data_IF_915274956938
#
_entry.id   IF_915274956938
#
_cell.length_a   1.000
_cell.length_b   1.000
_cell.length_c   1.000
_cell.angle_alpha   90.00
_cell.angle_beta   90.00
_cell.angle_gamma   90.00
#
_symmetry.space_group_name_H-M   'P 1'
#
loop_
_entity.id
_entity.type
_entity.pdbx_description
1 polymer ?
#
# COMPACT_ATOMS: atom_id res chain seq x y z
N UNK A 1 2.31 4.66 5.71
CA UNK A 1 1.55 3.60 5.41
C UNK A 1 1.71 2.46 4.72
N UNK A 2 1.53 1.30 4.77
CA UNK A 2 1.88 0.08 4.09
C UNK A 2 0.82 -0.14 3.48
N UNK A 3 -0.18 -0.69 3.70
CA UNK A 3 -1.06 -0.58 2.50
C UNK A 3 -2.92 0.01 3.44
N UNK A 4 -3.83 -0.10 2.02
CA UNK A 4 -5.36 -0.02 1.87
C UNK A 4 -6.03 -0.87 1.41
N UNK A 5 -7.16 -1.02 2.08
CA UNK A 5 -8.13 -2.62 1.60
C UNK A 5 -9.16 -0.94 1.58
N UNK A 6 -9.94 -1.65 0.30
CA UNK A 6 -11.51 -0.68 0.78
C UNK A 6 -12.50 -1.89 0.01
N UNK A 7 -13.14 -2.19 0.72
CA UNK A 7 -14.23 -3.15 0.68
C UNK A 7 -15.42 -2.42 0.69
N UNK A 8 -16.37 -2.61 -0.06
CA UNK A 8 -17.82 -2.04 -0.57
C UNK A 8 -18.86 -2.98 -0.72
N UNK A 9 -19.95 -3.25 -0.11
CA UNK A 9 -21.11 -3.55 -0.34
C UNK A 9 -22.43 -3.27 -0.44
N UNK A 10 -23.02 -3.66 -1.43
CA UNK A 10 -24.30 -3.30 -2.00
C UNK A 10 -25.36 -4.35 -1.64
N UNK A 11 -26.09 -3.95 -0.61
CA UNK A 11 -27.68 -4.73 -0.51
C UNK A 11 -28.59 -3.52 -1.15
N UNK A 12 -29.50 -3.27 0.18
CA UNK A 12 -30.41 -2.21 0.46
C UNK A 12 -29.69 -0.77 0.56
N UNK A 13 -29.20 -0.88 0.79
CA UNK A 13 -27.18 0.09 1.05
C UNK A 13 -26.06 -0.18 0.83
N UNK A 14 -25.40 0.82 0.27
CA UNK A 14 -23.90 0.68 0.16
C UNK A 14 -23.60 0.70 1.23
N UNK A 15 -22.33 0.01 1.82
CA UNK A 15 -22.03 0.03 3.15
C UNK A 15 -20.12 -0.08 2.83
N UNK A 16 -19.20 0.65 2.99
CA UNK A 16 -17.43 0.54 2.64
C UNK A 16 -17.27 0.17 3.68
N UNK A 17 -16.19 0.03 4.11
CA UNK A 17 -15.37 -0.52 5.17
C UNK A 17 -13.64 0.06 4.17
N UNK A 18 -13.03 1.14 4.81
CA UNK A 18 -11.38 1.39 4.68
C UNK A 18 -10.87 0.90 5.65
N UNK A 19 -9.54 -0.37 5.05
CA UNK A 19 -9.00 -0.45 6.16
C UNK A 19 -7.46 0.21 5.80
N UNK A 20 -6.66 0.90 6.78
CA UNK A 20 -5.87 1.44 6.45
C UNK A 20 -4.28 0.91 7.67
N UNK A 21 -3.56 0.30 6.44
CA UNK A 21 -1.90 -0.61 7.48
C UNK A 21 -1.34 0.53 7.57
N UNK A 22 -0.60 0.63 8.92
CA UNK A 22 0.62 1.44 8.77
C UNK A 22 1.54 0.67 9.65
N UNK A 23 2.84 0.98 9.99
CA UNK A 23 4.22 0.02 10.52
C UNK A 23 3.19 -0.47 12.06
N UNK A 24 2.59 0.03 12.47
CA UNK A 24 2.23 -0.18 14.06
C UNK A 24 0.90 -0.19 14.57
N UNK A 25 -0.36 0.08 13.45
CA UNK A 25 -1.68 -0.44 13.13
C UNK A 25 -2.48 -0.31 12.66
N UNK A 26 -3.65 -1.11 12.82
CA UNK A 26 -4.57 -1.24 11.62
C UNK A 26 -5.80 -0.37 11.86
N UNK A 27 -6.22 0.48 11.08
CA UNK A 27 -7.46 1.45 11.50
C UNK A 27 -8.18 0.94 10.12
N UNK A 28 -9.49 0.61 11.06
CA UNK A 28 -10.59 0.45 9.81
C UNK A 28 -11.46 1.28 10.25
N UNK A 29 -12.49 2.22 9.13
CA UNK A 29 -13.25 3.02 8.79
C UNK A 29 -14.89 2.45 8.49
N UNK A 30 -15.60 2.12 8.80
CA UNK A 30 -16.56 1.51 8.18
C UNK A 30 -17.88 2.82 8.25
N UNK A 31 -18.47 3.03 7.28
CA UNK A 31 -19.32 3.80 7.04
C UNK A 31 -20.59 3.38 5.72
N UNK A 32 -21.45 4.55 5.65
CA UNK A 32 -22.81 4.48 4.48
C UNK A 32 -22.33 5.91 3.49
N UNK A 33 -22.70 4.71 2.26
CA UNK A 33 -22.73 5.77 1.37
C UNK A 33 -23.81 6.57 0.94
N UNK A 34 -24.17 7.72 0.62
CA UNK A 34 -25.15 8.62 0.24
C UNK A 34 -25.90 8.17 -1.32
N UNK A 35 -26.78 8.90 -1.90
CA UNK A 35 -26.99 9.14 -3.19
C UNK A 35 -25.93 9.28 -3.66
N UNK A 36 -26.19 8.36 -5.08
CA UNK A 36 -24.98 9.05 -6.09
C UNK A 36 -23.78 8.78 -6.23
N UNK A 37 -23.64 7.58 -5.49
CA UNK A 37 -22.07 7.22 -4.65
C UNK A 37 -20.99 7.01 -6.47
N UNK A 38 -20.12 7.54 -6.27
CA UNK A 38 -18.88 7.46 -7.52
C UNK A 38 -17.34 7.23 -6.59
N UNK A 39 -16.63 6.18 -7.47
CA UNK A 39 -14.97 6.06 -6.84
C UNK A 39 -14.35 7.08 -8.09
N UNK A 40 -13.61 8.19 -7.56
CA UNK A 40 -12.85 8.99 -8.13
C UNK A 40 -11.74 8.92 -8.11
N UNK A 41 -10.79 8.97 -9.11
CA UNK A 41 -9.36 9.05 -8.91
C UNK A 41 -9.02 10.45 -9.33
N UNK A 42 -7.69 11.00 -8.23
CA UNK A 42 -7.59 12.14 -8.57
C UNK A 42 -5.73 11.81 -9.07
N UNK A 43 -5.40 13.00 -9.64
CA UNK A 43 -4.03 12.93 -9.36
C UNK A 43 -3.56 14.34 -8.64
N UNK A 44 -2.75 14.24 -8.09
CA UNK A 44 -2.26 15.58 -7.08
C UNK A 44 -1.04 15.46 -7.33
N UNK A 45 -0.67 16.71 -8.21
CA UNK A 45 0.52 17.50 -8.45
C UNK A 45 1.77 17.48 -7.70
N UNK A 46 2.66 17.08 -7.29
CA UNK A 46 4.15 17.39 -5.81
C UNK A 46 4.85 18.33 -6.90
N UNK A 47 5.03 19.31 -6.66
CA UNK A 47 6.40 20.47 -7.41
C UNK A 47 7.36 19.99 -6.84
N UNK A 48 7.61 18.44 -6.24
CA UNK A 48 9.13 17.78 -6.32
C UNK A 48 9.12 16.64 -5.29
N UNK A 49 8.67 16.04 -6.12
CA UNK A 49 8.30 14.07 -6.57
C UNK A 49 7.56 13.79 -7.49
N UNK A 50 7.14 12.60 -7.45
CA UNK A 50 6.42 11.63 -8.05
C UNK A 50 4.68 12.71 -8.22
N UNK A 51 3.74 12.41 -8.79
CA UNK A 51 2.57 12.70 -8.43
C UNK A 51 1.70 11.82 -7.78
N UNK A 52 0.51 11.90 -6.88
CA UNK A 52 0.14 11.21 -6.45
C UNK A 52 -1.16 10.62 -6.98
N UNK A 53 -1.21 9.46 -6.84
CA UNK A 53 -2.83 9.05 -7.14
C UNK A 53 -3.40 8.86 -5.78
N UNK A 54 -4.61 9.38 -6.05
CA UNK A 54 -5.23 9.24 -5.04
C UNK A 54 -7.21 8.63 -5.12
N UNK A 55 -7.62 8.25 -4.40
CA UNK A 55 -8.86 7.42 -4.81
C UNK A 55 -9.74 7.63 -3.89
N UNK A 56 -11.11 8.79 -4.19
CA UNK A 56 -11.75 8.93 -3.36
C UNK A 56 -13.57 8.49 -3.84
N UNK A 57 -13.72 8.10 -2.48
CA UNK A 57 -15.25 7.84 -2.65
C UNK A 57 -16.44 9.02 -2.03
N UNK A 58 -17.00 9.25 -3.52
CA UNK A 58 -18.29 10.56 -3.40
C UNK A 58 -19.67 10.52 -3.48
N UNK A 59 -19.92 10.75 -2.61
CA UNK A 59 -21.98 10.90 -2.79
C UNK A 59 -22.20 11.75 -1.82
N UNK A 60 -23.57 12.32 -1.91
CA UNK A 60 -24.14 12.94 -1.75
C UNK A 60 -24.13 13.63 0.19
N UNK A 61 -23.66 12.86 0.92
CA UNK A 61 -22.75 12.89 1.90
C UNK A 61 -21.64 13.41 2.07
N UNK A 62 -21.03 13.66 0.90
CA UNK A 62 -19.73 13.88 0.79
C UNK A 62 -18.30 13.21 0.64
N UNK A 63 -17.35 13.58 0.86
CA UNK A 63 -16.12 12.98 -0.40
C UNK A 63 -15.19 12.16 0.75
N UNK A 64 -14.89 11.36 0.71
CA UNK A 64 -14.38 10.47 1.47
C UNK A 64 -13.09 9.25 0.68
N UNK A 65 -11.85 9.95 1.70
CA UNK A 65 -10.40 9.25 0.92
C UNK A 65 -10.39 7.75 1.25
N UNK A 66 -10.08 7.04 0.39
CA UNK A 66 -10.18 5.56 0.53
C UNK A 66 -8.60 5.03 0.02
N UNK A 67 -7.87 5.38 -1.28
CA UNK A 67 -6.63 4.91 -0.88
C UNK A 67 -5.79 5.67 -1.44
N UNK A 68 -4.40 5.10 -1.27
CA UNK A 68 -3.04 5.88 -2.40
C UNK A 68 -2.57 5.09 -2.92
N UNK A 69 -1.82 5.14 -4.55
CA UNK A 69 -1.80 4.33 -5.18
C UNK A 69 -0.30 4.95 -5.53
N UNK A 70 0.72 4.13 -5.63
CA UNK A 70 2.04 4.80 -5.38
C UNK A 70 3.09 3.42 -6.77
N UNK A 71 3.39 4.16 -7.65
CA UNK A 71 4.62 3.53 -8.55
C UNK A 71 4.00 3.36 -10.16
N UNK A 72 5.29 3.21 -11.15
CA UNK A 72 4.78 3.62 -12.40
C UNK A 72 3.49 3.31 -13.12
N UNK A 73 2.56 2.23 -12.20
CA UNK A 73 1.08 1.57 -12.57
C UNK A 73 0.02 1.64 -12.17
N UNK A 74 0.66 2.86 -10.89
CA UNK A 74 -0.54 3.75 -9.93
C UNK A 74 -1.64 4.27 -10.32
N UNK A 75 -1.92 4.80 -11.62
CA UNK A 75 -2.80 5.74 -12.38
C UNK A 75 -3.85 4.61 -12.58
N UNK A 76 -3.50 3.71 -13.82
CA UNK A 76 -4.12 2.62 -14.10
C UNK A 76 -4.74 1.74 -13.10
N UNK A 77 -4.16 1.28 -12.19
CA UNK A 77 -4.68 0.39 -10.59
C UNK A 77 -5.78 1.03 -10.22
N UNK A 78 -5.64 2.49 -10.13
CA UNK A 78 -6.39 3.43 -9.45
C UNK A 78 -7.40 3.01 -10.27
N UNK A 79 -7.27 3.69 -11.46
CA UNK A 79 -8.82 3.53 -12.58
C UNK A 79 -9.49 2.18 -12.89
N UNK A 80 -8.99 1.43 -12.66
CA UNK A 80 -9.48 -0.30 -11.98
C UNK A 80 -10.23 -0.55 -10.85
N UNK A 81 -9.28 -0.05 -10.12
CA UNK A 81 -9.82 -0.19 -8.62
C UNK A 81 -11.33 0.75 -8.45
N UNK A 82 -11.08 1.89 -8.94
CA UNK A 82 -12.36 2.97 -9.08
C UNK A 82 -13.41 2.30 -10.64
N UNK A 83 -13.29 1.55 -11.33
CA UNK A 83 -14.25 0.90 -12.23
C UNK A 83 -14.82 -0.41 -11.47
N UNK A 84 -14.07 -1.14 -10.38
CA UNK A 84 -14.65 -2.17 -9.50
C UNK A 84 -15.85 -1.59 -9.10
N UNK A 85 -15.38 -0.48 -7.87
CA UNK A 85 -15.85 0.16 -6.82
C UNK A 85 -17.61 0.78 -7.71
N UNK A 86 -17.50 1.44 -8.95
CA UNK A 86 -18.56 1.61 -9.82
C UNK A 86 -19.26 0.61 -10.41
N UNK A 87 -18.82 -0.21 -10.67
CA UNK A 87 -19.62 -1.56 -10.86
C UNK A 87 -20.46 -2.11 -9.94
N UNK A 88 -20.32 -1.96 -8.84
CA UNK A 88 -20.54 -2.36 -7.16
C UNK A 88 -21.83 -1.84 -7.10
N UNK A 89 -21.58 -0.32 -7.22
CA UNK A 89 -22.28 0.66 -6.78
C UNK A 89 -23.56 0.96 -8.49
N UNK A 90 -23.57 0.93 -9.00
CA UNK A 90 -24.30 0.61 -10.31
C UNK A 90 -24.96 -1.09 -10.53
N UNK A 91 -24.85 -1.46 -9.70
CA UNK A 91 -25.23 -2.88 -9.92
C UNK A 91 -26.29 -2.99 -9.34
N UNK A 92 -27.70 -3.65 -10.02
CA UNK A 92 -28.99 -3.80 -9.62
C UNK A 92 -29.32 -5.10 -8.44
N UNK A 93 -28.41 -5.78 -8.42
CA UNK A 93 -28.02 -6.59 -7.21
C UNK A 93 -27.54 -6.74 -6.20
N UNK A 94 -27.73 -7.12 -4.94
CA UNK A 94 -26.42 -7.47 -4.29
C UNK A 94 -25.22 -7.72 -4.95
N UNK A 95 -24.62 -6.86 -4.73
CA UNK A 95 -22.65 -7.07 -4.93
C UNK A 95 -21.55 -6.70 -4.14
N UNK A 96 -20.88 -6.92 -4.28
CA UNK A 96 -19.73 -6.68 -3.65
C UNK A 96 -18.11 -6.41 -3.86
N UNK A 97 -17.23 -5.37 -3.91
CA UNK A 97 -15.84 -5.65 -4.47
C UNK A 97 -15.26 -5.24 -3.40
N UNK A 98 -13.72 -5.56 -3.14
CA UNK A 98 -12.50 -5.53 -2.48
C UNK A 98 -11.45 -4.77 -2.87
N UNK A 99 -10.97 -4.13 -2.87
CA UNK A 99 -9.73 -3.83 -3.73
C UNK A 99 -8.79 -3.65 -2.29
N UNK A 100 -7.37 -4.16 -2.53
CA UNK A 100 -6.34 -4.15 -1.71
C UNK A 100 -5.12 -3.20 -2.47
N UNK A 101 -4.64 -2.38 -1.66
CA UNK A 101 -3.66 -1.42 -2.17
C UNK A 101 -2.54 -2.04 -1.83
N UNK A 102 -1.94 -3.00 -2.25
CA UNK A 102 -0.51 -2.87 -2.08
C UNK A 102 0.80 -2.13 -1.48
N UNK A 103 1.91 -2.17 -0.67
CA UNK A 103 3.02 -0.96 -0.33
C UNK A 103 3.65 -1.21 -1.65
N UNK A 104 4.47 -0.10 -2.31
CA UNK A 104 5.08 -0.67 -3.52
C UNK A 104 6.22 -1.67 -3.60
N UNK A 105 6.53 -2.63 -4.09
CA UNK A 105 7.56 -3.39 -4.31
C UNK A 105 8.42 -3.09 -4.20
N UNK A 106 9.02 -1.68 -4.51
CA UNK A 106 10.69 -1.35 -3.88
C UNK A 106 10.74 -1.22 -2.25
N UNK A 107 9.61 -1.28 -1.50
CA UNK A 107 10.42 -1.09 -0.41
C UNK A 107 10.71 -2.82 0.15
N UNK A 108 9.85 -4.00 -0.22
CA UNK A 108 10.12 -4.97 -0.23
C UNK A 108 11.54 -5.32 -0.31
N UNK A 109 12.02 -5.08 -1.52
CA UNK A 109 13.26 -5.25 -1.99
C UNK A 109 14.47 -4.33 -0.86
N UNK A 110 13.86 -2.68 -0.98
CA UNK A 110 15.19 -2.38 0.30
C UNK A 110 15.18 -2.73 1.22
N UNK A 111 14.23 -3.41 2.11
CA UNK A 111 14.17 -4.33 3.43
C UNK A 111 15.14 -5.71 3.32
N UNK A 112 14.33 -6.42 2.02
CA UNK A 112 15.59 -7.32 1.35
C UNK A 112 17.10 -6.98 1.30
N UNK A 113 17.38 -6.10 0.57
CA UNK A 113 18.49 -5.55 0.49
C UNK A 113 19.32 -5.63 1.59
N UNK A 114 18.57 -4.68 2.66
CA UNK A 114 19.17 -4.16 4.04
C UNK A 114 19.68 -5.51 4.74
N UNK A 115 18.77 -6.69 4.78
CA UNK A 115 18.97 -7.80 5.18
C UNK A 115 20.02 -8.60 4.55
N UNK A 116 20.52 -8.71 3.40
CA UNK A 116 21.06 -8.81 2.62
C UNK A 116 22.53 -8.26 2.94
N UNK A 117 22.57 -7.43 2.99
CA UNK A 117 23.95 -6.42 3.02
C UNK A 117 24.27 -6.90 4.97
N UNK A 118 23.44 -6.58 5.55
CA UNK A 118 24.05 -6.62 7.09
C UNK A 118 24.28 -8.45 6.97
N UNK A 119 23.77 -9.64 7.00
CA UNK A 119 24.23 -10.84 6.37
C UNK A 119 25.59 -10.80 6.19
N UNK A 120 26.13 -10.14 4.71
CA UNK A 120 27.57 -9.99 4.48
C UNK A 120 27.87 -9.19 4.95
N UNK A 121 28.30 -8.29 5.97
CA UNK A 121 29.11 -7.73 6.92
C UNK A 121 29.19 -8.56 7.87
N UNK A 122 28.12 -8.89 8.61
CA UNK A 122 28.51 -10.11 9.97
C UNK A 122 29.09 -11.40 9.17
N UNK A 123 28.97 -11.76 7.49
CA UNK A 123 30.15 -12.67 7.14
C UNK A 123 31.29 -11.77 6.99
N UNK A 124 31.76 -11.35 6.93
CA UNK A 124 33.02 -10.58 6.40
C UNK A 124 33.57 -10.00 7.95
N UNK A 125 33.06 -9.86 8.61
CA UNK A 125 33.19 -9.75 10.39
C UNK A 125 33.75 -11.07 10.52
N UNK A 126 33.07 -12.14 10.18
CA UNK A 126 33.60 -13.76 11.08
C UNK A 126 34.78 -14.00 10.28
N UNK A 127 34.61 -13.58 9.05
CA UNK A 127 36.25 -14.34 8.48
C UNK A 127 37.23 -13.37 9.04
N UNK A 128 37.37 -12.39 9.38
CA UNK A 128 37.81 -11.44 9.24
C UNK A 128 38.50 -11.69 10.44
N UNK A 129 37.84 -12.24 12.05
CA UNK A 129 37.97 -12.99 12.92
C UNK A 129 38.88 -14.51 12.92
N UNK A 130 38.69 -15.14 11.99
CA UNK A 130 39.32 -16.45 11.75
C UNK A 130 40.35 -16.12 11.13
N UNK A 131 40.79 -15.28 10.03
CA UNK A 131 41.89 -15.10 9.48
C UNK A 131 43.24 -14.34 10.00
N UNK A 132 42.65 -14.06 11.45
CA UNK A 132 43.72 -13.12 12.22
C UNK A 132 44.92 -13.90 12.28
N UNK A 133 46.31 -13.73 11.43
CA UNK A 133 47.56 -14.53 11.85
C UNK A 133 47.30 -14.71 12.83
N UNK A 134 48.28 -16.08 13.32
CA UNK A 134 48.31 -16.49 15.01
C UNK A 134 49.78 -15.27 15.16
N UNK A 135 50.05 -15.01 16.33
CA UNK A 135 50.94 -13.69 16.22
C UNK A 135 52.07 -14.32 16.44
N UNK A 136 52.50 -14.53 14.92
CA UNK A 136 54.38 -15.27 15.09
C UNK A 136 54.89 -15.11 16.22
N UNK A 137 55.52 -15.55 16.82
CA UNK A 137 56.34 -15.25 18.43
C UNK A 137 57.21 -15.36 17.44
N UNK A 138 58.49 -14.17 17.39
CA UNK A 138 59.86 -14.22 16.43
C UNK A 138 60.47 -15.66 17.43
N UNK A 139 60.65 -16.53 16.88
CA UNK A 139 61.40 -17.52 17.79
C UNK A 139 62.99 -16.56 17.93
N UNK A 140 63.35 -16.77 18.93
CA UNK A 140 64.89 -16.58 19.40
C UNK A 140 65.59 -17.06 18.61
#
# INVERSE_FOLDING_TARGET
VRGYSVECRKDVQIICAIERETSSATTAHRFMLGSDPKAVVRVKDVRKGPDRILLYLVSSVGEVFAAEFEGGSALSEAEAAAARLNGVFAATQPSEARVDVAPPAYLRWMLWGAVAFLALLVLAAHRAMQTKPAATTPGA
#
